data_IF_083886300566
#
_entry.id   IF_083886300566
#
_cell.length_a   1.000
_cell.length_b   1.000
_cell.length_c   1.000
_cell.angle_alpha   90.00
_cell.angle_beta   90.00
_cell.angle_gamma   90.00
#
_symmetry.space_group_name_H-M   'P 1'
#
loop_
_entity.id
_entity.type
_entity.pdbx_description
1 polymer ?
#
# COMPACT_ATOMS: atom_id res chain seq x y z
N UNK A 1 -9.91 -8.61 14.51
CA UNK A 1 -8.72 -8.84 15.04
C UNK A 1 -8.92 -9.12 16.88
N UNK A 2 -8.48 -10.32 16.86
CA UNK A 2 -7.81 -10.70 18.61
C UNK A 2 -7.10 -9.40 19.27
N UNK A 3 -7.14 -9.10 20.65
CA UNK A 3 -6.21 -8.04 21.28
C UNK A 3 -5.31 -9.06 21.59
N UNK A 4 -3.86 -8.69 21.35
CA UNK A 4 -2.69 -9.45 21.61
C UNK A 4 -2.01 -8.41 22.92
N UNK A 5 -1.09 -9.07 23.87
CA UNK A 5 -0.41 -8.06 24.48
C UNK A 5 0.96 -7.72 23.94
N UNK A 6 1.21 -6.45 24.03
CA UNK A 6 2.51 -6.49 23.49
C UNK A 6 3.64 -7.28 23.07
N UNK A 7 3.93 -7.91 24.64
CA UNK A 7 4.90 -9.16 23.66
C UNK A 7 4.31 -9.85 22.54
N UNK A 8 3.22 -10.08 23.03
CA UNK A 8 2.84 -11.15 21.77
C UNK A 8 2.89 -10.35 20.44
N UNK A 9 2.84 -9.32 20.44
CA UNK A 9 2.92 -8.70 19.08
C UNK A 9 4.33 -8.44 18.24
N UNK A 10 4.91 -8.10 19.56
CA UNK A 10 6.38 -8.10 18.55
C UNK A 10 6.90 -9.44 18.69
N UNK A 11 6.83 -10.67 19.55
CA UNK A 11 6.96 -11.90 19.49
C UNK A 11 6.82 -12.41 18.11
N UNK A 12 5.45 -12.28 17.38
CA UNK A 12 4.66 -12.80 16.45
C UNK A 12 4.93 -12.61 15.64
N UNK A 13 5.52 -13.83 14.42
CA UNK A 13 5.84 -13.70 13.12
C UNK A 13 5.04 -13.29 11.98
N UNK A 14 5.57 -12.68 10.90
CA UNK A 14 4.05 -11.80 10.00
C UNK A 14 3.93 -13.36 9.07
N UNK A 15 2.55 -13.07 9.18
CA UNK A 15 2.02 -14.49 8.26
C UNK A 15 0.79 -13.65 7.20
N UNK A 16 0.11 -14.41 6.44
CA UNK A 16 -0.51 -14.30 5.05
C UNK A 16 -2.44 -13.60 5.99
N UNK A 17 -2.21 -14.31 7.21
CA UNK A 17 -3.94 -14.00 7.79
C UNK A 17 -3.39 -12.87 8.95
N UNK A 18 -2.30 -12.03 9.46
CA UNK A 18 -2.20 -11.48 10.12
C UNK A 18 -1.23 -10.20 9.55
N UNK A 19 -1.41 -10.02 8.06
CA UNK A 19 -0.71 -8.97 7.62
C UNK A 19 -1.69 -7.89 6.62
N UNK A 20 -1.43 -6.76 6.20
CA UNK A 20 -1.90 -5.93 5.23
C UNK A 20 -1.00 -5.20 4.26
N UNK A 21 -0.59 -5.45 3.17
CA UNK A 21 0.16 -4.78 2.20
C UNK A 21 -0.42 -3.34 2.08
N UNK A 22 0.13 -2.25 2.09
CA UNK A 22 -0.11 -1.18 2.05
C UNK A 22 0.78 -0.26 1.01
N UNK A 23 0.51 0.35 0.12
CA UNK A 23 1.38 0.70 -1.13
C UNK A 23 1.36 2.57 -0.58
N UNK A 24 2.21 3.18 -0.93
CA UNK A 24 2.34 4.34 -0.14
C UNK A 24 2.78 5.49 -1.63
N UNK A 25 2.48 5.83 -2.46
CA UNK A 25 2.93 7.12 -2.88
C UNK A 25 4.01 6.74 -4.51
N UNK A 26 3.15 5.59 -4.79
CA UNK A 26 3.74 5.13 -6.13
C UNK A 26 2.98 5.78 -7.18
N UNK A 27 3.41 7.37 -7.37
CA UNK A 27 2.28 7.70 -8.45
C UNK A 27 3.48 8.54 -9.61
N UNK A 28 2.75 8.78 -10.40
CA UNK A 28 3.56 9.25 -11.53
C UNK A 28 4.28 9.98 -11.41
N UNK A 29 4.23 11.18 -10.87
CA UNK A 29 5.56 12.38 -10.86
C UNK A 29 5.99 12.06 -9.67
N UNK A 30 5.87 11.30 -8.60
CA UNK A 30 6.95 10.57 -7.37
C UNK A 30 7.76 9.71 -8.46
N UNK A 31 7.35 8.70 -8.48
CA UNK A 31 8.32 7.58 -9.30
C UNK A 31 9.55 8.21 -10.51
N UNK A 32 8.93 9.37 -11.21
CA UNK A 32 9.85 10.13 -12.09
C UNK A 32 10.76 10.74 -11.38
N UNK A 33 11.15 10.49 -10.27
CA UNK A 33 12.00 11.33 -9.54
C UNK A 33 12.84 10.15 -8.54
N UNK A 34 12.77 8.69 -8.89
CA UNK A 34 13.41 8.03 -8.09
C UNK A 34 14.84 7.90 -9.04
N UNK A 35 15.92 7.85 -8.27
CA UNK A 35 17.05 7.33 -8.69
C UNK A 35 17.81 6.81 -8.35
N UNK A 36 17.28 5.50 -7.34
CA UNK A 36 18.19 4.87 -6.73
C UNK A 36 17.72 3.51 -7.57
N UNK A 37 16.72 3.48 -8.22
CA UNK A 37 16.53 1.85 -8.75
C UNK A 37 15.65 2.28 -10.50
N UNK A 38 16.06 1.54 -11.25
CA UNK A 38 15.75 1.55 -12.45
C UNK A 38 14.09 1.92 -12.41
N UNK A 39 13.32 2.43 -12.98
CA UNK A 39 11.77 3.18 -13.07
C UNK A 39 11.47 2.06 -13.13
N UNK A 40 11.34 0.51 -14.36
CA UNK A 40 11.11 -0.39 -15.30
C UNK A 40 11.27 -1.10 -14.22
N UNK A 41 12.37 -1.82 -13.32
CA UNK A 41 12.52 -2.57 -12.42
C UNK A 41 11.30 -2.33 -11.14
N UNK A 42 11.20 -0.82 -10.80
CA UNK A 42 10.54 -0.25 -9.62
C UNK A 42 9.46 -1.11 -10.16
N UNK A 43 8.70 -0.40 -11.31
CA UNK A 43 7.26 -0.88 -11.80
C UNK A 43 6.89 -2.65 -11.91
N UNK A 44 8.04 -3.37 -12.38
CA UNK A 44 7.88 -4.54 -12.69
C UNK A 44 7.45 -5.26 -10.63
N UNK A 45 8.80 -4.68 -9.54
CA UNK A 45 8.77 -5.46 -8.33
C UNK A 45 7.86 -5.04 -7.88
N UNK A 46 6.71 -3.83 -7.79
CA UNK A 46 5.30 -3.87 -6.99
C UNK A 46 4.67 -4.17 -7.67
N UNK A 47 4.70 -4.40 -9.38
CA UNK A 47 3.21 -5.20 -10.02
C UNK A 47 3.44 -7.18 -9.22
N UNK A 48 4.62 -7.21 -8.89
CA UNK A 48 4.69 -8.83 -8.23
C UNK A 48 4.55 -8.31 -7.04
N UNK A 49 5.02 -7.85 -6.22
CA UNK A 49 4.10 -7.82 -4.65
C UNK A 49 2.61 -7.60 -4.35
N UNK A 50 2.23 -7.41 -5.44
CA UNK A 50 0.90 -6.82 -5.30
C UNK A 50 0.23 -8.09 -5.78
N UNK A 51 0.93 -9.11 -7.09
CA UNK A 51 -0.14 -10.10 -6.93
C UNK A 51 0.39 -11.25 -6.57
N UNK A 52 1.45 -10.93 -5.37
CA UNK A 52 2.15 -12.12 -4.74
C UNK A 52 0.53 -11.78 -3.47
N UNK A 53 0.69 -10.42 -3.03
CA UNK A 53 -0.36 -10.35 -1.52
C UNK A 53 -1.47 -10.92 -2.29
N UNK A 54 -2.38 -10.68 -2.99
CA UNK A 54 -3.62 -11.27 -3.75
C UNK A 54 -3.83 -12.83 -3.48
N UNK A 55 -2.79 -13.68 -4.46
CA UNK A 55 -2.33 -14.89 -4.27
C UNK A 55 -2.60 -15.39 -2.81
N UNK A 56 -1.90 -14.91 -1.74
CA UNK A 56 -1.48 -14.78 -0.37
C UNK A 56 -2.74 -14.75 0.42
N UNK A 57 -4.03 -14.47 -0.14
CA UNK A 57 -5.13 -13.27 0.41
C UNK A 57 -4.92 -12.20 1.29
N UNK A 58 -3.55 -11.83 1.02
CA UNK A 58 -3.46 -10.92 2.12
C UNK A 58 -4.03 -9.03 1.77
N UNK A 59 -4.50 -8.49 2.03
CA UNK A 59 -5.36 -7.34 2.08
C UNK A 59 -4.62 -6.11 1.58
N UNK A 60 -4.48 -5.40 -0.08
CA UNK A 60 -4.28 -4.78 0.01
C UNK A 60 -5.30 -2.92 -0.40
N UNK A 61 -4.34 -2.19 0.06
CA UNK A 61 -4.58 -0.97 0.30
C UNK A 61 -3.02 0.24 -0.29
N UNK A 62 -4.18 1.12 -1.44
CA UNK A 62 -3.19 2.02 -2.14
C UNK A 62 -3.66 3.47 -1.75
N UNK A 63 -2.64 4.27 -1.37
CA UNK A 63 -2.88 5.63 -0.84
C UNK A 63 -2.07 6.32 -1.83
N UNK A 64 -2.29 7.75 -2.38
CA UNK A 64 -1.48 8.44 -2.45
C UNK A 64 -1.88 9.83 -2.12
N UNK A 65 -0.74 10.93 -2.62
CA UNK A 65 -0.78 12.40 -1.89
C UNK A 65 -1.16 13.06 -2.83
N UNK A 66 -1.79 14.13 -2.60
CA UNK A 66 -2.32 15.27 -3.72
C UNK A 66 -2.00 14.91 -5.47
N UNK A 67 -3.09 13.88 -5.52
CA UNK A 67 -2.67 13.01 -6.82
C UNK A 67 -2.98 14.56 -8.02
N UNK A 68 -3.61 15.75 -7.70
CA UNK A 68 -3.89 17.10 -8.40
C UNK A 68 -1.70 17.16 -8.91
N UNK A 69 -1.37 17.29 -8.25
CA UNK A 69 0.21 18.25 -8.35
C UNK A 69 0.98 16.77 -8.68
N UNK A 70 1.45 15.46 -7.88
CA UNK A 70 2.19 14.72 -8.15
C UNK A 70 1.48 13.49 -9.33
N UNK A 71 0.61 13.42 -9.74
CA UNK A 71 -0.13 12.76 -10.37
C UNK A 71 -1.15 11.76 -9.64
N UNK A 72 -1.73 10.73 -10.43
CA UNK A 72 -2.49 9.52 -9.87
C UNK A 72 -1.62 8.59 -9.45
N UNK A 73 -1.96 7.39 -8.66
CA UNK A 73 -1.20 6.28 -8.71
C UNK A 73 -0.94 5.56 -9.57
N UNK A 74 0.61 4.64 -9.93
CA UNK A 74 0.52 3.96 -11.45
C UNK A 74 -0.80 3.56 -12.15
N UNK A 75 -0.98 3.65 -13.54
CA UNK A 75 -2.39 3.49 -13.92
C UNK A 75 -2.35 2.23 -14.17
N UNK A 76 -1.10 1.76 -14.22
CA UNK A 76 -0.50 0.31 -14.61
C UNK A 76 -1.23 -0.54 -13.67
N UNK A 77 -1.30 -0.31 -12.60
CA UNK A 77 -1.79 -0.84 -11.21
C UNK A 77 -3.17 -0.46 -11.45
N UNK A 78 -3.46 0.74 -11.13
CA UNK A 78 -5.38 0.90 -11.26
C UNK A 78 -6.08 -0.15 -12.16
N UNK A 79 -5.38 -0.04 -13.13
CA UNK A 79 -6.46 -0.50 -14.09
C UNK A 79 -6.32 -2.46 -14.01
N UNK A 80 -5.16 -2.56 -13.86
CA UNK A 80 -5.18 -4.45 -13.04
C UNK A 80 -5.57 -4.67 -12.20
N UNK A 81 -6.18 -3.82 -10.88
CA UNK A 81 -6.20 -4.39 -9.90
C UNK A 81 -7.22 -3.33 -9.38
N UNK A 82 -8.53 -3.46 -10.03
CA UNK A 82 -9.33 -2.11 -9.78
C UNK A 82 -10.33 -2.30 -8.33
N UNK A 83 -10.10 -3.50 -7.50
CA UNK A 83 -11.03 -3.87 -6.93
C UNK A 83 -10.10 -3.16 -5.34
N UNK A 84 -8.59 -2.76 -5.62
CA UNK A 84 -8.30 -2.58 -4.81
C UNK A 84 -8.53 -1.18 -4.01
N UNK A 85 -8.59 -0.74 -2.58
CA UNK A 85 -9.60 0.66 -2.58
C UNK A 85 -8.12 1.72 -2.51
N UNK A 86 -8.76 2.49 -3.23
CA UNK A 86 -7.47 4.12 -3.32
C UNK A 86 -8.08 5.17 -2.76
N UNK A 87 -7.26 5.62 -1.52
CA UNK A 87 -7.41 6.76 -0.62
C UNK A 87 -6.86 8.00 -1.11
N UNK A 88 -6.77 9.08 -1.51
CA UNK A 88 -6.03 10.16 -1.98
C UNK A 88 -6.31 10.86 -0.51
N UNK A 89 -5.18 11.16 -0.10
CA UNK A 89 -5.14 12.16 1.06
C UNK A 89 -4.47 13.71 1.01
N UNK A 90 -3.24 14.43 2.01
CA UNK A 90 -2.70 15.75 1.53
C UNK A 90 -1.94 15.55 2.39
N UNK A 91 -2.30 14.85 3.61
CA UNK A 91 -1.22 14.17 4.95
C UNK A 91 -0.04 13.52 4.21
N UNK A 92 1.48 14.17 4.35
CA UNK A 92 2.29 13.54 4.17
C UNK A 92 2.39 11.81 4.40
N UNK A 93 2.40 11.94 6.12
CA UNK A 93 2.23 11.02 6.78
C UNK A 93 0.92 9.87 6.47
N UNK A 94 0.65 8.92 5.73
CA UNK A 94 -0.41 8.34 5.50
C UNK A 94 -0.71 7.97 7.01
N UNK A 95 -0.76 7.11 7.69
CA UNK A 95 -1.31 7.06 8.85
C UNK A 95 -1.95 8.03 10.06
N UNK A 96 -1.18 9.06 9.63
CA UNK A 96 -1.75 10.53 10.10
C UNK A 96 -3.42 10.86 9.73
N UNK A 97 -3.46 10.25 8.58
CA UNK A 97 -4.83 10.54 7.72
C UNK A 97 -5.68 9.28 8.23
N UNK A 98 -7.32 9.32 9.61
CA UNK A 98 -7.55 8.75 9.94
C UNK A 98 -9.03 7.55 8.59
N UNK A 99 -8.93 7.88 7.51
CA UNK A 99 -9.13 6.94 6.50
C UNK A 99 -8.29 6.06 6.15
N UNK A 100 -7.15 6.27 6.24
CA UNK A 100 -6.37 5.23 6.12
C UNK A 100 -6.23 3.93 7.16
N UNK A 101 -5.70 4.51 8.48
CA UNK A 101 -5.75 4.20 9.69
C UNK A 101 -7.17 3.12 9.73
N UNK A 102 -8.52 3.50 9.38
CA UNK A 102 -9.70 2.45 9.13
C UNK A 102 -9.67 1.86 8.50
N UNK A 103 -8.93 1.83 7.34
CA UNK A 103 -8.93 0.89 6.12
C UNK A 103 -8.15 -0.17 6.67
N UNK A 104 -7.22 0.06 7.02
CA UNK A 104 -6.04 -0.80 7.91
C UNK A 104 -6.67 -1.85 9.43
N UNK A 105 -7.65 -0.82 9.93
CA UNK A 105 -7.94 -1.67 11.06
C UNK A 105 -9.00 -2.20 10.59
N UNK A 106 -9.55 -1.99 9.48
CA UNK A 106 -10.86 -2.96 8.83
C UNK A 106 -10.36 -4.03 8.30
N UNK A 107 -9.28 -4.24 7.98
CA UNK A 107 -8.69 -5.39 7.18
C UNK A 107 -8.65 -6.51 8.71
N UNK A 108 -8.36 -6.30 10.23
CA UNK A 108 -8.41 -7.13 11.47
C UNK A 108 -7.31 -7.07 11.57
#
# INVERSE_FOLDING_TARGET
MKTKSVFQKVAEPLTAENSVLVLIDHQLGLVAGVGTTDPHLLRHNLLGAIRAAKVLGIPTIITEVSPDFWGPFLPEVLKDFPEIPVISRTIINAWDDPRVRAAIEKTG
#
